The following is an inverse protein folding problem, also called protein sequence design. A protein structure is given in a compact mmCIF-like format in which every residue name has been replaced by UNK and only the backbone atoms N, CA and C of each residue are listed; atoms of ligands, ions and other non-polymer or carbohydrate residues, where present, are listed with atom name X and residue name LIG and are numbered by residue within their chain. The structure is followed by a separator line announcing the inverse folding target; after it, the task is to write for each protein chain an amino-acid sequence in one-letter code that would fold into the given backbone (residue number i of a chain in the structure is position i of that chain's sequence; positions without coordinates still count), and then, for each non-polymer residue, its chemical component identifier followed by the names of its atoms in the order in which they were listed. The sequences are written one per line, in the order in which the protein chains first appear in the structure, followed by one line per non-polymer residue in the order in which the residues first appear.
data_IF_419687322386
#
_entry.id   IF_419687322386
#
_cell.length_a   1.000
_cell.length_b   1.000
_cell.length_c   1.000
_cell.angle_alpha   90.00
_cell.angle_beta   90.00
_cell.angle_gamma   90.00
#
_symmetry.space_group_name_H-M   'P 1'
#
loop_
_entity.id
_entity.type
_entity.pdbx_description
1 polymer ?
#
# COMPACT_ATOMS: atom_id res chain seq x y z
N UNK A 1 -31.74 11.15 -63.04
CA UNK A 1 -32.07 10.18 -62.32
C UNK A 1 -31.81 10.74 -60.87
N UNK A 2 -33.44 10.55 -60.36
CA UNK A 2 -33.31 10.22 -59.50
C UNK A 2 -32.78 10.53 -58.22
N UNK A 3 -33.60 10.91 -56.98
CA UNK A 3 -33.94 11.47 -55.88
C UNK A 3 -34.44 10.09 -54.79
N UNK A 4 -33.90 9.96 -53.62
CA UNK A 4 -34.29 9.01 -52.37
C UNK A 4 -33.78 9.80 -51.38
N UNK A 5 -34.93 10.80 -50.91
CA UNK A 5 -35.72 10.58 -50.03
C UNK A 5 -35.26 9.85 -48.28
N UNK A 6 -35.31 10.46 -47.34
CA UNK A 6 -35.45 10.65 -45.77
C UNK A 6 -36.40 9.72 -45.25
N UNK A 7 -36.75 8.89 -44.61
CA UNK A 7 -37.32 8.20 -43.89
C UNK A 7 -37.28 8.24 -42.54
N UNK A 8 -37.45 9.26 -41.25
CA UNK A 8 -37.98 8.87 -39.89
C UNK A 8 -39.18 7.91 -39.93
N UNK A 9 -38.60 6.51 -38.54
CA UNK A 9 -40.14 6.37 -38.37
C UNK A 9 -40.21 6.46 -37.00
N UNK A 10 -41.11 6.98 -36.56
CA UNK A 10 -41.23 6.57 -35.21
C UNK A 10 -42.62 6.23 -34.85
N UNK A 11 -42.69 5.17 -33.44
CA UNK A 11 -43.59 4.29 -33.04
C UNK A 11 -43.73 4.24 -31.50
N UNK A 12 -44.81 5.26 -31.17
CA UNK A 12 -45.19 5.26 -29.56
C UNK A 12 -46.59 4.21 -29.29
N UNK A 13 -46.72 3.45 -28.36
CA UNK A 13 -47.19 3.39 -27.38
C UNK A 13 -48.19 2.02 -27.49
N UNK A 14 -48.37 1.26 -26.24
CA UNK A 14 -49.59 0.97 -26.19
C UNK A 14 -48.96 0.40 -24.46
N UNK A 15 -50.27 0.87 -23.73
CA UNK A 15 -50.03 0.40 -22.54
C UNK A 15 -51.11 -0.55 -21.96
N UNK A 16 -51.06 -1.60 -20.98
CA UNK A 16 -51.67 -2.55 -20.18
C UNK A 16 -51.34 -2.52 -18.97
N UNK A 17 -51.93 -2.52 -17.81
CA UNK A 17 -52.03 -2.71 -16.85
C UNK A 17 -52.10 -4.39 -16.09
N UNK A 18 -51.81 -4.97 -14.85
CA UNK A 18 -52.61 -4.68 -13.95
C UNK A 18 -52.18 -5.83 -13.38
N UNK A 19 -52.07 -6.08 -12.29
CA UNK A 19 -52.07 -6.54 -10.85
C UNK A 19 -51.23 -8.43 -9.91
N UNK A 20 -50.66 -8.29 -8.87
CA UNK A 20 -50.20 -9.17 -8.50
C UNK A 20 -48.82 -9.13 -7.52
N UNK A 21 -48.81 -8.80 -6.30
CA UNK A 21 -48.47 -8.96 -5.55
C UNK A 21 -48.36 -10.91 -4.88
N UNK A 22 -47.79 -11.80 -4.60
CA UNK A 22 -47.66 -11.75 -2.70
C UNK A 22 -46.45 -11.16 -2.38
N UNK A 23 -46.57 -10.89 -1.60
CA UNK A 23 -45.26 -10.76 0.28
C UNK A 23 -45.44 -12.08 0.12
N UNK A 24 -44.36 -12.74 0.25
CA UNK A 24 -43.38 -13.83 0.84
C UNK A 24 -42.91 -13.01 2.90
N UNK A 25 -44.23 -13.60 3.60
CA UNK A 25 -44.00 -13.47 5.25
C UNK A 25 -42.72 -14.14 5.66
N UNK A 26 -42.28 -13.61 6.50
CA UNK A 26 -40.70 -13.92 7.21
C UNK A 26 -41.18 -14.63 8.02
N UNK A 27 -40.93 -15.99 8.57
CA UNK A 27 -40.90 -16.23 10.15
C UNK A 27 -40.58 -18.05 9.61
N UNK A 28 -40.01 -18.49 11.16
CA UNK A 28 -39.95 -18.21 12.41
C UNK A 28 -38.34 -17.87 13.15
N UNK A 29 -38.49 -17.57 14.35
CA UNK A 29 -37.01 -17.43 15.06
C UNK A 29 -37.17 -19.01 15.38
N UNK A 30 -35.43 -19.38 15.59
CA UNK A 30 -35.27 -19.89 16.49
C UNK A 30 -34.45 -19.35 17.42
N UNK A 31 -35.23 -20.33 19.02
CA UNK A 31 -34.72 -19.53 19.86
C UNK A 31 -33.29 -20.45 20.19
N UNK A 32 -32.49 -20.07 20.15
CA UNK A 32 -31.31 -20.23 20.84
C UNK A 32 -30.89 -19.24 22.46
N UNK A 33 -31.60 -20.23 23.16
CA UNK A 33 -31.12 -19.55 24.51
C UNK A 33 -29.78 -20.02 25.00
N UNK A 34 -28.72 -19.26 24.45
CA UNK A 34 -27.24 -19.35 25.44
C UNK A 34 -27.16 -18.77 26.50
N UNK A 35 -27.12 -20.28 27.26
CA UNK A 35 -26.75 -20.44 28.69
C UNK A 35 -25.79 -19.62 28.81
N UNK A 36 -25.92 -18.22 29.73
CA UNK A 36 -24.92 -17.80 30.59
C UNK A 36 -24.31 -18.74 31.26
N UNK A 37 -22.63 -19.00 30.88
CA UNK A 37 -22.13 -19.92 31.84
C UNK A 37 -21.05 -18.71 32.00
N UNK A 38 -21.25 -18.30 33.56
CA UNK A 38 -20.75 -17.53 34.55
C UNK A 38 -19.26 -18.13 34.50
N UNK A 39 -18.59 -17.62 33.73
CA UNK A 39 -16.81 -17.98 34.03
C UNK A 39 -16.30 -17.08 34.75
N UNK A 40 -15.98 -17.11 36.59
CA UNK A 40 -15.40 -16.47 37.53
C UNK A 40 -14.14 -16.20 36.94
N UNK A 41 -13.26 -14.87 36.75
CA UNK A 41 -12.04 -14.80 36.38
C UNK A 41 -11.20 -15.23 37.69
N UNK A 42 -10.41 -16.12 37.85
CA UNK A 42 -9.39 -16.51 38.70
C UNK A 42 -8.54 -15.44 38.28
N UNK A 43 -8.21 -14.67 38.83
CA UNK A 43 -7.15 -13.18 38.96
C UNK A 43 -6.02 -14.11 39.92
N UNK A 44 -5.17 -15.09 39.16
CA UNK A 44 -4.52 -15.07 39.63
C UNK A 44 -3.00 -14.21 39.10
N UNK A 45 -2.92 -13.10 40.15
CA UNK A 45 -1.83 -12.39 39.69
C UNK A 45 -0.24 -12.71 39.54
N UNK A 46 -0.11 -13.24 38.44
CA UNK A 46 1.55 -13.05 38.25
C UNK A 46 2.29 -12.20 37.94
N UNK A 47 2.87 -11.83 38.88
CA UNK A 47 3.72 -10.21 38.39
C UNK A 47 4.45 -10.74 37.54
N UNK A 48 4.88 -10.21 36.60
CA UNK A 48 5.67 -10.21 35.27
C UNK A 48 6.72 -9.06 35.68
N UNK A 49 7.49 -9.04 36.30
CA UNK A 49 8.47 -8.16 36.55
C UNK A 49 9.43 -8.39 35.77
N UNK A 50 9.15 -7.34 34.71
CA UNK A 50 9.97 -6.81 33.60
C UNK A 50 11.22 -6.42 34.07
N UNK A 51 12.24 -6.86 33.99
CA UNK A 51 13.68 -6.30 34.22
C UNK A 51 13.99 -5.64 32.93
N UNK A 52 13.48 -4.14 33.34
CA UNK A 52 13.98 -3.02 32.27
C UNK A 52 15.54 -3.01 31.80
N UNK A 53 15.90 -3.66 32.08
CA UNK A 53 18.02 -4.08 31.81
C UNK A 53 18.34 -4.98 31.02
N UNK A 54 17.93 -5.21 29.53
CA UNK A 54 19.05 -5.77 28.84
C UNK A 54 18.36 -5.51 27.25
N UNK A 55 18.24 -4.81 26.97
CA UNK A 55 18.34 -4.28 25.27
C UNK A 55 19.26 -2.48 25.48
N UNK A 56 20.74 -3.04 25.70
CA UNK A 56 21.56 -1.89 25.53
C UNK A 56 21.98 -2.36 24.05
N UNK A 57 21.23 -1.97 23.04
CA UNK A 57 21.33 -1.89 21.95
C UNK A 57 22.60 -1.19 21.27
N UNK A 58 24.14 -1.82 21.30
CA UNK A 58 25.79 -1.02 20.89
C UNK A 58 25.37 -0.37 19.92
N UNK A 59 24.94 0.82 20.16
CA UNK A 59 24.46 2.25 19.18
C UNK A 59 26.38 1.94 18.64
N UNK A 60 26.46 1.20 17.46
CA UNK A 60 27.55 2.10 16.77
C UNK A 60 27.57 3.26 16.56
N UNK A 61 27.95 4.02 17.19
CA UNK A 61 28.33 5.67 16.62
C UNK A 61 29.05 5.78 15.59
N UNK A 62 27.87 6.08 14.50
CA UNK A 62 28.19 6.18 13.20
C UNK A 62 29.15 7.51 13.14
N UNK A 63 30.50 7.77 12.41
CA UNK A 63 31.44 8.57 12.53
C UNK A 63 30.64 9.99 12.04
N UNK A 64 30.27 10.88 12.57
CA UNK A 64 29.65 12.34 12.93
C UNK A 64 29.72 12.89 11.44
N UNK A 65 31.12 12.57 10.50
CA UNK A 65 31.93 12.97 9.51
C UNK A 65 31.12 13.03 8.27
N UNK A 66 30.28 12.58 8.08
CA UNK A 66 29.32 11.93 6.53
C UNK A 66 27.75 11.96 7.05
N UNK A 67 27.30 13.05 6.95
CA UNK A 67 26.10 13.33 7.16
C UNK A 67 25.37 13.23 5.66
N UNK A 68 25.00 12.67 4.97
CA UNK A 68 24.62 12.83 3.32
C UNK A 68 23.76 14.04 3.53
N UNK A 69 24.35 14.04 2.13
CA UNK A 69 24.25 15.80 1.91
C UNK A 69 22.24 15.63 2.26
N UNK A 70 22.00 16.88 2.75
CA UNK A 70 20.26 16.90 2.64
C UNK A 70 19.78 17.09 1.33
N UNK A 71 18.73 16.44 1.11
CA UNK A 71 18.01 16.00 0.04
C UNK A 71 17.23 17.44 -0.14
N UNK A 72 17.53 18.01 -1.60
CA UNK A 72 16.93 19.19 -2.22
C UNK A 72 17.65 20.39 -1.52
N UNK A 73 18.18 20.65 -0.56
CA UNK A 73 18.39 21.97 -0.18
C UNK A 73 18.27 23.38 -1.30
N UNK A 74 17.91 23.82 -0.33
CA UNK A 74 17.13 25.63 -0.83
C UNK A 74 16.30 25.40 -2.14
N UNK A 75 15.56 24.17 -2.15
CA UNK A 75 14.55 24.56 -3.01
C UNK A 75 13.09 24.35 -2.16
N UNK A 76 12.24 24.66 -2.80
CA UNK A 76 10.85 25.05 -2.10
C UNK A 76 9.54 24.10 -2.80
N UNK A 77 9.91 23.89 -3.84
CA UNK A 77 9.06 22.96 -4.62
C UNK A 77 10.41 21.25 -5.39
N UNK A 78 9.91 20.66 -5.18
CA UNK A 78 10.52 19.39 -5.85
C UNK A 78 9.89 18.77 -7.13
N UNK A 79 10.24 18.74 -8.44
CA UNK A 79 9.85 17.71 -9.21
C UNK A 79 9.51 16.22 -9.03
N UNK A 80 8.88 15.52 -9.52
CA UNK A 80 8.53 14.04 -9.39
C UNK A 80 9.66 13.35 -10.11
N UNK A 81 10.45 13.77 -10.97
CA UNK A 81 11.26 13.41 -11.60
C UNK A 81 12.41 13.10 -10.36
N UNK A 82 13.14 14.21 -10.14
CA UNK A 82 13.69 14.71 -9.09
C UNK A 82 13.72 13.41 -7.96
N UNK A 83 12.64 13.28 -6.80
CA UNK A 83 12.05 12.54 -6.01
C UNK A 83 12.37 10.72 -7.10
N UNK A 84 12.02 10.63 -7.67
CA UNK A 84 12.15 9.59 -8.05
C UNK A 84 13.80 8.93 -8.91
N UNK A 85 14.21 9.77 -8.72
CA UNK A 85 15.87 9.69 -8.69
C UNK A 85 16.85 9.34 -7.63
N UNK A 86 15.96 10.17 -6.33
CA UNK A 86 16.22 10.11 -4.99
C UNK A 86 16.25 8.55 -4.72
N UNK A 87 14.93 8.06 -4.48
CA UNK A 87 14.26 7.01 -4.30
C UNK A 87 15.38 5.63 -5.31
N UNK A 88 15.11 5.75 -6.32
CA UNK A 88 16.45 5.22 -7.26
C UNK A 88 17.82 4.91 -6.34
N UNK A 89 18.29 6.01 -5.91
CA UNK A 89 19.43 6.23 -5.35
C UNK A 89 19.62 5.40 -4.13
N UNK A 90 18.47 5.53 -4.02
CA UNK A 90 18.34 4.82 -1.88
C UNK A 90 17.85 3.43 -2.65
N UNK A 91 17.19 2.75 -3.35
CA UNK A 91 16.89 1.57 -3.77
C UNK A 91 18.78 0.91 -3.96
N UNK A 92 18.95 1.60 -4.88
CA UNK A 92 20.95 0.84 -4.80
C UNK A 92 21.54 0.72 -3.39
N UNK A 93 21.02 1.30 -2.27
CA UNK A 93 21.37 1.72 -0.86
C UNK A 93 21.25 0.58 -0.55
N UNK A 94 19.68 -0.19 -0.27
CA UNK A 94 19.18 -1.07 0.36
C UNK A 94 19.44 -2.30 -0.66
N UNK A 95 20.21 -2.29 -1.46
CA UNK A 95 20.66 -3.50 -2.46
C UNK A 95 21.61 -4.16 -1.25
N UNK A 96 22.44 -3.36 -0.65
CA UNK A 96 23.70 -3.79 0.36
C UNK A 96 23.17 -4.52 1.69
N UNK A 97 21.91 -3.96 2.03
CA UNK A 97 21.68 -4.56 3.04
C UNK A 97 21.26 -6.46 3.34
N UNK A 98 21.72 -6.70 4.40
CA UNK A 98 21.50 -7.98 4.33
C UNK A 98 20.36 -8.80 4.96
N UNK A 99 19.49 -7.28 6.08
CA UNK A 99 17.93 -7.78 6.00
C UNK A 99 17.28 -7.85 4.53
N UNK A 100 17.66 -6.43 3.63
CA UNK A 100 16.53 -6.95 2.75
C UNK A 100 16.43 -7.93 1.51
N UNK A 101 18.43 -8.14 1.72
CA UNK A 101 18.71 -9.66 1.26
C UNK A 101 17.94 -11.02 1.75
N UNK A 102 17.94 -11.28 2.75
CA UNK A 102 17.31 -12.14 3.83
C UNK A 102 15.51 -11.97 3.34
N UNK A 103 15.54 -10.96 3.25
CA UNK A 103 13.62 -10.83 2.91
C UNK A 103 13.30 -11.61 1.38
N UNK A 104 14.07 -11.27 0.52
CA UNK A 104 14.55 -11.39 -1.08
C UNK A 104 14.16 -12.92 -0.87
N UNK A 105 15.15 -13.92 -0.04
CA UNK A 105 15.70 -14.75 -0.41
C UNK A 105 14.62 -16.02 -0.25
N UNK A 106 14.05 -15.31 1.22
CA UNK A 106 12.37 -15.75 2.00
C UNK A 106 11.47 -15.48 0.68
N UNK A 107 11.08 -14.58 0.55
CA UNK A 107 10.69 -14.41 -1.07
C UNK A 107 10.65 -15.85 -2.22
N UNK A 108 11.91 -16.21 -2.68
CA UNK A 108 11.83 -16.68 -3.81
C UNK A 108 11.80 -18.26 -3.11
N UNK A 109 12.45 -18.37 -1.63
CA UNK A 109 11.59 -20.10 -1.69
C UNK A 109 10.13 -20.09 -1.32
N UNK A 110 9.84 -19.00 -0.86
CA UNK A 110 7.92 -19.40 -0.68
C UNK A 110 7.14 -19.43 -2.17
N UNK A 111 7.89 -18.65 -2.94
CA UNK A 111 7.41 -18.64 -4.29
C UNK A 111 7.91 -19.71 -5.23
N UNK A 112 8.98 -20.41 -5.05
CA UNK A 112 9.49 -21.63 -5.89
C UNK A 112 10.46 -20.91 -6.97
N UNK A 113 10.66 -19.36 -6.31
CA UNK A 113 11.69 -19.04 -8.03
C UNK A 113 12.89 -18.46 -8.11
N UNK A 114 13.55 -18.25 -9.23
CA UNK A 114 15.01 -18.64 -8.89
C UNK A 114 15.90 -17.27 -8.76
N UNK A 115 16.74 -17.52 -7.91
CA UNK A 115 17.78 -16.21 -7.61
C UNK A 115 18.50 -15.68 -8.69
N UNK A 116 18.00 -14.40 -9.17
CA UNK A 116 18.70 -13.20 -10.22
C UNK A 116 18.87 -12.12 -9.79
N UNK A 117 19.89 -11.81 -10.16
CA UNK A 117 20.07 -10.31 -10.46
C UNK A 117 18.81 -9.09 -10.57
N UNK A 118 18.59 -9.56 -12.25
CA UNK A 118 17.51 -8.75 -12.24
C UNK A 118 16.31 -8.93 -10.86
N UNK A 119 15.85 -10.29 -10.70
CA UNK A 119 14.74 -10.13 -9.83
C UNK A 119 15.04 -9.70 -9.00
N UNK A 120 16.61 -9.99 -8.29
CA UNK A 120 16.34 -8.78 -6.86
C UNK A 120 16.95 -7.18 -6.55
N UNK A 121 16.91 -7.14 -7.95
CA UNK A 121 16.81 -5.26 -8.11
C UNK A 121 15.60 -4.99 -8.31
N UNK A 122 14.56 -5.80 -8.65
CA UNK A 122 13.00 -5.58 -9.19
C UNK A 122 12.22 -5.63 -7.72
N UNK A 123 12.67 -6.41 -6.81
CA UNK A 123 12.41 -7.56 -5.56
C UNK A 123 12.56 -5.46 -4.75
N UNK A 124 14.23 -5.23 -4.55
CA UNK A 124 14.78 -4.07 -3.87
C UNK A 124 13.69 -2.62 -3.85
N UNK A 125 13.02 -2.73 -5.31
CA UNK A 125 12.16 -1.16 -5.64
C UNK A 125 10.74 -1.57 -5.40
N UNK A 126 10.49 -2.88 -5.47
CA UNK A 126 9.43 -3.17 -5.20
C UNK A 126 9.26 -3.09 -3.48
N UNK A 127 9.67 -3.54 -2.68
CA UNK A 127 9.76 -3.34 -1.73
C UNK A 127 9.97 -1.95 -0.88
N UNK A 128 10.78 -0.92 -1.42
CA UNK A 128 10.67 0.75 -1.34
C UNK A 128 9.52 1.11 -1.72
N UNK A 129 9.01 0.67 -2.55
CA UNK A 129 7.75 1.37 -3.24
C UNK A 129 6.60 1.00 -2.17
N UNK A 130 6.74 0.02 -2.02
CA UNK A 130 5.38 -0.69 -1.32
C UNK A 130 5.35 -0.18 0.41
N UNK A 131 6.72 0.29 0.92
CA UNK A 131 6.64 0.65 2.12
C UNK A 131 6.51 2.09 2.23
N UNK A 132 6.97 2.58 1.10
CA UNK A 132 7.23 4.30 1.05
C UNK A 132 5.29 4.30 1.02
N UNK A 133 4.93 3.80 0.16
CA UNK A 133 3.41 4.18 -0.55
C UNK A 133 2.14 3.51 0.70
N UNK A 134 2.45 2.34 1.02
CA UNK A 134 1.59 1.99 1.72
C UNK A 134 0.90 2.64 3.26
N UNK A 135 -0.16 2.29 3.72
CA UNK A 135 -0.85 2.97 5.01
C UNK A 135 -0.15 2.47 6.66
N UNK A 136 0.20 4.11 7.05
CA UNK A 136 1.07 3.43 7.93
C UNK A 136 2.38 3.56 7.21
N UNK A 137 2.67 3.27 6.39
CA UNK A 137 4.25 3.28 5.58
C UNK A 137 5.37 4.47 6.16
N UNK A 138 6.15 4.49 5.38
CA UNK A 138 7.38 5.55 5.56
C UNK A 138 6.84 6.70 4.99
N UNK A 139 6.22 7.27 4.28
CA UNK A 139 5.51 8.45 4.05
C UNK A 139 4.32 8.73 4.64
N UNK A 140 3.60 7.82 5.61
CA UNK A 140 2.86 8.20 6.66
C UNK A 140 1.53 8.63 6.20
N UNK A 141 1.10 7.53 4.46
CA UNK A 141 -0.07 8.07 4.39
C UNK A 141 -1.10 7.22 5.15
N UNK A 142 -2.34 7.37 4.96
CA UNK A 142 -3.39 6.93 6.03
C UNK A 142 -4.62 6.65 5.14
N UNK A 143 -5.23 5.02 5.35
CA UNK A 143 -6.16 4.68 4.76
C UNK A 143 -7.41 5.28 5.72
N UNK A 144 -8.37 5.54 4.73
CA UNK A 144 -9.48 5.87 5.07
C UNK A 144 -10.80 5.88 3.90
N UNK A 145 -11.77 5.93 3.44
CA UNK A 145 -12.99 5.85 2.65
C UNK A 145 -12.69 7.39 1.69
N UNK A 146 -12.56 7.58 0.64
CA UNK A 146 -12.42 8.47 0.08
C UNK A 146 -13.41 8.26 -0.97
N UNK A 147 -14.52 7.72 -0.93
CA UNK A 147 -15.22 7.18 -2.60
C UNK A 147 -14.25 7.67 -3.70
N UNK A 148 -13.02 7.59 -3.99
CA UNK A 148 -12.50 8.37 -5.31
C UNK A 148 -12.45 6.91 -6.22
N UNK A 149 -11.87 7.70 -7.75
CA UNK A 149 -10.91 6.47 -8.52
C UNK A 149 -10.54 6.21 -8.42
N UNK A 150 -9.98 4.85 -8.89
CA UNK A 150 -8.53 4.19 -8.66
C UNK A 150 -7.61 4.32 -9.14
N UNK A 151 -7.15 5.21 -8.75
CA UNK A 151 -5.57 6.04 -9.30
C UNK A 151 -5.22 7.46 -8.20
N UNK A 152 -4.20 7.43 -7.80
CA UNK A 152 -3.40 8.45 -6.96
C UNK A 152 -3.50 9.99 -6.79
N UNK A 153 -4.42 10.43 -8.16
CA UNK A 153 -4.24 11.87 -8.56
C UNK A 153 -5.06 12.88 -7.17
N UNK A 154 -5.45 12.00 -6.68
CA UNK A 154 -6.46 12.79 -5.00
C UNK A 154 -4.99 13.33 -3.77
N UNK A 155 -4.06 11.83 -4.18
CA UNK A 155 -3.03 12.34 -3.14
C UNK A 155 -1.81 12.82 -3.60
N UNK A 156 -1.44 12.82 -4.80
CA UNK A 156 -0.99 13.94 -5.56
C UNK A 156 -1.61 15.52 -5.18
N UNK A 157 -3.09 15.72 -5.48
CA UNK A 157 -3.76 17.24 -4.61
C UNK A 157 -3.21 17.45 -3.41
N UNK A 158 -3.26 16.32 -2.68
CA UNK A 158 -2.88 16.90 -1.51
C UNK A 158 -2.20 17.08 -0.77
N UNK A 159 -1.00 16.29 -1.31
CA UNK A 159 0.89 16.82 -1.84
C UNK A 159 0.82 17.78 -2.25
N UNK A 160 0.65 18.81 -3.23
CA UNK A 160 0.64 19.52 -3.22
C UNK A 160 0.24 21.24 -2.83
N UNK A 161 -0.76 20.45 -1.68
CA UNK A 161 -1.26 21.32 -0.68
C UNK A 161 -0.52 21.71 0.24
N UNK A 162 0.06 20.46 0.99
CA UNK A 162 0.65 19.99 2.46
C UNK A 162 1.61 20.69 2.46
N UNK A 163 1.79 21.66 3.24
CA UNK A 163 2.96 22.11 4.26
C UNK A 163 3.12 21.28 5.47
N UNK A 164 4.10 20.44 5.43
CA UNK A 164 4.25 19.23 6.58
C UNK A 164 4.55 20.39 8.32
N UNK A 165 3.53 20.11 9.22
CA UNK A 165 3.54 20.75 10.42
C UNK A 165 4.74 20.64 10.73
N UNK A 166 5.93 21.35 11.81
CA UNK A 166 6.96 21.26 12.59
C UNK A 166 6.18 20.41 14.01
N UNK A 167 5.56 20.12 14.12
CA UNK A 167 4.32 19.68 15.46
C UNK A 167 4.92 18.06 15.01
N UNK A 168 5.17 17.61 16.54
CA UNK A 168 5.71 16.41 17.01
C UNK A 168 4.44 15.10 16.67
N UNK A 169 3.47 15.63 15.89
CA UNK A 169 2.20 14.47 16.38
C UNK A 169 2.52 13.85 14.29
N UNK A 170 2.21 12.60 14.49
CA UNK A 170 2.59 12.23 13.21
C UNK A 170 1.26 12.69 12.29
N UNK A 171 1.05 13.44 12.00
CA UNK A 171 -0.75 13.57 10.52
C UNK A 171 -0.02 13.05 9.35
N UNK A 172 -1.09 12.79 8.69
CA UNK A 172 -0.76 11.55 7.93
C UNK A 172 -0.63 13.18 6.87
N UNK A 173 0.52 12.79 5.85
CA UNK A 173 1.33 13.42 4.23
C UNK A 173 -0.37 13.38 3.52
N UNK A 174 -1.32 12.12 3.27
CA UNK A 174 -2.31 12.34 2.67
C UNK A 174 -3.35 10.73 3.46
N UNK A 175 -4.29 11.27 3.11
CA UNK A 175 -5.56 10.00 2.95
C UNK A 175 -6.05 9.29 2.02
N UNK A 176 -5.97 8.14 1.50
CA UNK A 176 -6.80 7.53 0.71
C UNK A 176 -7.18 6.00 0.90
N UNK A 177 -8.20 5.72 -0.70
CA UNK A 177 -8.47 4.44 0.49
C UNK A 177 -7.55 3.06 -0.45
N UNK A 178 -8.15 1.70 -0.53
CA UNK A 178 -6.66 0.78 -0.96
C UNK A 178 -6.74 0.81 -2.50
N UNK A 179 -7.76 1.23 -2.92
CA UNK A 179 -7.46 1.32 -4.31
C UNK A 179 -6.34 2.86 -5.17
N UNK A 180 -6.50 3.58 -4.50
CA UNK A 180 -5.93 5.11 -4.38
C UNK A 180 -4.02 4.59 -3.96
N UNK A 181 -3.86 3.88 -3.07
CA UNK A 181 -2.90 3.62 -2.30
C UNK A 181 -2.40 2.24 -3.32
N UNK A 182 -3.03 1.80 -3.39
CA UNK A 182 -2.86 0.75 -4.66
C UNK A 182 -2.22 1.18 -5.95
N UNK A 183 -2.35 2.00 -6.68
CA UNK A 183 -2.68 2.83 -7.65
C UNK A 183 -1.34 3.72 -7.15
N UNK A 184 -1.26 4.57 -6.38
CA UNK A 184 0.03 5.08 -5.92
C UNK A 184 1.46 4.22 -5.97
N UNK A 185 1.71 3.17 -5.36
CA UNK A 185 2.44 1.75 -4.99
C UNK A 185 2.63 1.80 -6.97
N UNK A 186 1.87 1.22 -7.61
CA UNK A 186 2.22 1.43 -9.07
C UNK A 186 2.89 2.28 -9.79
N UNK A 187 2.16 3.02 -9.43
CA UNK A 187 2.69 4.38 -10.46
C UNK A 187 4.38 4.20 -9.94
N UNK A 188 4.76 4.70 -8.68
CA UNK A 188 6.32 4.68 -7.71
C UNK A 188 7.18 3.51 -8.71
N UNK A 189 6.63 3.01 -8.38
CA UNK A 189 7.24 1.02 -9.13
C UNK A 189 7.49 1.46 -10.62
N UNK A 190 6.49 1.71 -10.74
CA UNK A 190 6.81 1.84 -12.87
C UNK A 190 7.69 3.09 -13.15
N UNK A 191 7.54 3.93 -12.00
CA UNK A 191 8.39 4.84 -12.20
C UNK A 191 10.30 4.46 -11.94
N UNK A 192 10.14 3.17 -10.85
CA UNK A 192 11.85 2.77 -10.76
C UNK A 192 12.10 1.86 -11.64
N UNK A 193 11.21 1.60 -12.61
CA UNK A 193 11.45 0.26 -13.69
C UNK A 193 10.67 -0.94 -13.43
N UNK A 194 9.76 -1.21 -12.28
CA UNK A 194 9.66 -2.24 -11.94
C UNK A 194 8.35 -2.73 -13.22
N UNK A 195 8.31 -3.45 -13.99
CA UNK A 195 7.49 -3.68 -14.71
C UNK A 195 6.06 -4.69 -14.38
N UNK A 196 4.83 -4.85 -14.60
CA UNK A 196 3.87 -5.83 -14.61
C UNK A 196 3.37 -5.83 -13.50
N UNK A 197 3.70 -4.28 -13.00
CA UNK A 197 2.80 -4.55 -11.48
C UNK A 197 1.19 -3.90 -11.87
N UNK A 198 0.42 -3.92 -11.79
CA UNK A 198 -2.13 -4.24 -11.74
C UNK A 198 -1.90 -4.10 -10.05
N UNK A 199 -3.18 -3.62 -10.85
CA UNK A 199 -4.44 -3.62 -9.84
C UNK A 199 -5.18 -4.94 -9.71
N UNK A 200 -5.64 -5.18 -8.85
CA UNK A 200 -6.34 -7.30 -8.50
C UNK A 200 -7.44 -5.98 -7.22
N UNK A 201 -8.66 -7.04 -7.74
CA UNK A 201 -9.90 -7.05 -7.31
C UNK A 201 -10.37 -8.14 -6.11
N UNK A 202 -9.50 -8.39 -5.41
CA UNK A 202 -9.82 -9.73 -4.22
C UNK A 202 -11.49 -9.51 -4.21
N UNK A 203 -12.07 -8.58 -3.50
CA UNK A 203 -13.77 -8.35 -3.50
C UNK A 203 -14.28 -7.29 -4.02
N UNK A 204 -15.31 -7.13 -4.38
CA UNK A 204 -16.09 -6.22 -5.17
C UNK A 204 -15.66 -4.73 -5.06
N UNK A 205 -15.31 -4.48 -3.14
CA UNK A 205 -15.01 -3.16 -2.63
C UNK A 205 -14.00 -2.86 -2.26
N UNK A 206 -12.74 -3.66 -2.94
CA UNK A 206 -11.54 -3.81 -2.36
C UNK A 206 -10.64 -4.23 -3.59
N UNK A 207 -9.04 -3.61 -3.41
CA UNK A 207 -8.29 -2.97 -4.48
C UNK A 207 -6.75 -3.60 -3.99
N UNK A 208 -6.23 -4.18 -4.49
CA UNK A 208 -4.63 -4.75 -4.18
C UNK A 208 -3.63 -4.50 -5.36
N UNK A 209 -2.25 -3.97 -4.61
CA UNK A 209 -1.68 -4.20 -6.02
C UNK A 209 -1.23 -5.59 -6.54
N UNK A 210 -0.81 -5.84 -7.63
CA UNK A 210 0.12 -6.93 -7.49
C UNK A 210 1.57 -7.44 -8.64
N UNK A 211 2.26 -7.56 -8.28
CA UNK A 211 3.26 -7.53 -8.77
C UNK A 211 3.51 -9.18 -9.58
N UNK A 212 3.47 -9.26 -11.21
CA UNK A 212 4.02 -10.29 -11.60
C UNK A 212 5.33 -10.39 -11.88
N UNK A 213 6.26 -11.89 -11.41
CA UNK A 213 7.38 -12.19 -12.09
C UNK A 213 6.98 -13.58 -13.13
N UNK A 214 8.47 -14.19 -14.06
CA UNK A 214 8.62 -15.23 -14.13
C UNK A 214 9.13 -16.58 -13.87
N UNK A 215 8.70 -17.47 -13.10
CA UNK A 215 9.67 -18.03 -13.35
C UNK A 215 10.45 -18.97 -13.84
N UNK A 216 11.10 -19.82 -13.77
CA UNK A 216 12.00 -20.53 -15.06
C UNK A 216 11.73 -20.63 -15.83
N UNK A 217 10.57 -21.71 -15.74
CA UNK A 217 9.76 -22.54 -16.63
C UNK A 217 8.90 -21.42 -17.50
N UNK A 218 9.01 -19.66 -17.45
CA UNK A 218 7.95 -19.19 -17.65
C UNK A 218 6.59 -19.04 -17.37
N UNK A 219 6.30 -19.76 -16.25
CA UNK A 219 5.15 -19.95 -15.34
C UNK A 219 4.75 -18.06 -14.73
N UNK A 220 4.15 -17.37 -14.49
CA UNK A 220 3.85 -16.04 -14.52
C UNK A 220 3.38 -16.61 -12.62
N UNK A 221 4.37 -15.87 -11.87
CA UNK A 221 4.27 -15.99 -11.01
C UNK A 221 3.74 -14.62 -10.17
N UNK A 222 2.35 -14.27 -9.24
CA UNK A 222 1.65 -13.30 -8.75
C UNK A 222 2.22 -13.26 -7.67
N UNK A 223 2.48 -12.03 -7.09
CA UNK A 223 2.73 -11.48 -5.74
C UNK A 223 2.03 -10.51 -5.57
N UNK A 224 1.24 -10.63 -4.14
CA UNK A 224 0.15 -9.91 -3.32
C UNK A 224 1.39 -9.06 -3.03
N UNK A 225 1.23 -7.24 -3.40
CA UNK A 225 1.40 -6.43 -2.39
C UNK A 225 0.26 -5.49 -1.69
N UNK A 226 0.18 -5.52 -0.57
CA UNK A 226 -1.09 -5.67 0.19
C UNK A 226 -1.34 -3.80 1.12
N UNK A 227 -1.40 -2.71 -0.08
CA UNK A 227 -1.04 -1.70 0.82
C UNK A 227 -1.62 -0.83 1.66
N UNK A 228 -2.76 -1.76 2.22
CA UNK A 228 -3.52 -1.35 2.93
C UNK A 228 -4.04 -2.13 4.03
N UNK A 229 -4.02 -2.00 5.74
CA UNK A 229 -4.09 -3.05 6.25
C UNK A 229 -5.84 -3.40 6.88
N UNK A 230 -6.53 -2.54 6.46
CA UNK A 230 -8.15 -2.64 6.59
C UNK A 230 -8.40 -4.62 6.46
N UNK A 231 -8.16 -5.25 5.92
CA UNK A 231 -8.53 -6.80 5.55
C UNK A 231 -6.56 -7.37 5.82
N UNK A 232 -5.64 -7.20 6.63
CA UNK A 232 -5.11 -7.61 6.64
C UNK A 232 -4.67 -8.10 7.96
N UNK A 233 -4.16 -9.38 8.70
CA UNK A 233 -3.55 -9.64 8.93
C UNK A 233 -1.86 -8.51 10.30
N UNK A 234 -2.22 -8.46 11.04
CA UNK A 234 -0.93 -7.27 12.18
C UNK A 234 0.21 -7.81 11.32
N UNK A 235 0.47 -9.11 10.90
CA UNK A 235 1.71 -9.62 10.13
C UNK A 235 1.89 -9.77 9.13
N UNK A 236 0.88 -9.26 8.24
CA UNK A 236 0.91 -9.17 6.90
C UNK A 236 1.88 -8.10 6.00
N UNK A 237 2.51 -8.46 5.22
CA UNK A 237 3.67 -7.94 4.16
C UNK A 237 3.56 -8.10 3.14
N UNK A 238 4.35 -7.87 2.13
CA UNK A 238 4.80 -8.13 0.71
C UNK A 238 5.06 -9.60 0.52
N UNK A 239 4.05 -10.32 -0.80
CA UNK A 239 3.82 -11.24 -0.77
C UNK A 239 3.07 -12.44 -0.08
N UNK A 240 2.01 -11.94 1.35
CA UNK A 240 1.24 -12.19 1.94
C UNK A 240 0.45 -13.18 0.58
N UNK A 241 -0.31 -14.27 1.52
CA UNK A 241 -0.91 -16.13 1.15
C UNK A 241 -2.78 -15.64 1.27
N UNK A 242 -2.91 -14.27 2.35
CA UNK A 242 -4.17 -14.04 2.60
C UNK A 242 -5.37 -13.88 1.41
N UNK A 243 -4.77 -13.54 0.27
CA UNK A 243 -5.40 -13.24 -0.91
C UNK A 243 -5.30 -14.08 -1.70
N UNK A 244 -5.91 -14.98 -2.83
CA UNK A 244 -5.58 -15.72 -3.97
C UNK A 244 -5.60 -15.22 -5.21
N UNK A 245 -4.40 -14.63 -5.84
CA UNK A 245 -4.50 -13.42 -6.80
C UNK A 245 -4.37 -14.14 -8.57
N UNK A 246 -5.30 -15.38 -8.25
CA UNK A 246 -5.90 -16.29 -9.39
C UNK A 246 -7.49 -16.48 -9.32
N UNK A 247 -7.96 -15.95 -8.59
CA UNK A 247 -9.40 -15.48 -8.58
C UNK A 247 -9.60 -14.76 -9.67
N UNK A 248 -9.06 -13.62 -9.81
CA UNK A 248 -9.28 -12.48 -11.58
C UNK A 248 -8.72 -13.38 -12.56
N UNK A 249 -8.81 -13.78 -13.54
CA UNK A 249 -8.35 -14.52 -14.56
C UNK A 249 -6.88 -13.56 -15.11
N UNK A 250 -7.47 -12.26 -15.18
CA UNK A 250 -6.21 -11.45 -15.80
C UNK A 250 -5.97 -10.03 -14.58
N UNK A 251 -4.60 -9.92 -14.96
CA UNK A 251 -4.29 -8.64 -13.59
C UNK A 251 -3.34 -7.68 -14.85
N UNK A 252 -4.19 -6.60 -15.78
CA UNK A 252 -3.52 -5.74 -16.33
C UNK A 252 -2.39 -5.12 -15.69
N UNK A 253 -0.92 -4.93 -16.26
CA UNK A 253 -0.15 -3.88 -15.98
C UNK A 253 -1.21 -2.30 -15.83
N UNK A 254 -0.63 -1.42 -14.63
CA UNK A 254 -1.12 -0.52 -14.32
C UNK A 254 -0.38 0.78 -15.23
N UNK A 255 -0.99 1.54 -16.60
CA UNK A 255 0.07 2.01 -17.43
C UNK A 255 -0.33 3.25 -17.49
N UNK A 256 -0.96 3.98 -16.46
CA UNK A 256 -1.86 5.06 -16.59
C UNK A 256 -0.54 6.23 -16.09
N UNK A 257 -0.74 7.25 -16.58
CA UNK A 257 0.30 8.58 -16.00
C UNK A 257 -0.54 9.47 -15.03
N UNK A 258 -0.74 9.06 -13.89
CA UNK A 258 -1.05 9.85 -12.83
C UNK A 258 -0.79 11.34 -13.07
N UNK A 259 0.48 11.65 -12.71
CA UNK A 259 1.24 12.75 -13.01
C UNK A 259 2.72 12.81 -13.57
N UNK A 260 2.79 13.89 -14.35
CA UNK A 260 3.62 14.44 -15.10
C UNK A 260 5.01 14.06 -14.00
N UNK A 261 6.03 13.63 -15.03
CA UNK A 261 7.60 13.50 -14.12
C UNK A 261 7.73 15.46 -13.16
N UNK A 262 7.56 16.58 -14.60
CA UNK A 262 7.44 17.77 -14.07
C UNK A 262 6.06 18.20 -13.02
N UNK A 263 5.55 17.21 -12.18
CA UNK A 263 4.56 17.84 -10.96
C UNK A 263 5.37 17.65 -10.45
N UNK A 264 5.38 19.11 -9.69
CA UNK A 264 5.71 19.45 -8.21
C UNK A 264 5.16 19.51 -7.00
N UNK A 265 5.58 18.92 -5.97
CA UNK A 265 5.62 18.54 -4.40
C UNK A 265 6.21 19.71 -3.65
N UNK A 266 5.67 19.85 -2.58
CA UNK A 266 6.33 20.68 -1.76
C UNK A 266 8.00 20.16 -1.19
N UNK A 267 8.64 20.84 -1.00
CA UNK A 267 10.16 20.25 -0.89
C UNK A 267 10.53 19.90 0.54
N UNK A 268 9.75 20.22 1.55
CA UNK A 268 9.71 19.66 2.20
C UNK A 268 9.10 18.58 2.80
N UNK A 269 7.95 18.39 2.44
CA UNK A 269 7.38 16.94 2.27
C UNK A 269 8.12 15.75 1.29
N UNK A 270 8.76 16.56 0.47
CA UNK A 270 9.86 15.62 -0.64
C UNK A 270 10.92 15.20 0.34
N UNK A 271 11.66 16.16 0.59
CA UNK A 271 12.56 15.61 1.99
C UNK A 271 12.39 15.09 3.21
N UNK A 272 11.16 14.89 3.77
CA UNK A 272 10.86 14.27 4.50
C UNK A 272 10.87 12.56 4.23
N UNK A 273 9.62 12.46 2.69
CA UNK A 273 9.76 11.05 2.06
C UNK A 273 11.37 10.19 1.78
N UNK A 274 12.17 11.34 1.86
CA UNK A 274 13.45 10.76 1.29
C UNK A 274 14.53 10.53 2.77
N UNK A 275 13.73 11.32 3.76
CA UNK A 275 14.74 11.03 4.90
C UNK A 275 14.09 9.76 5.58
N UNK A 276 12.93 9.61 5.60
CA UNK A 276 12.14 8.23 6.24
C UNK A 276 12.73 7.42 5.54
N UNK A 277 12.78 7.47 4.07
CA UNK A 277 13.04 5.91 2.96
C UNK A 277 14.82 6.18 3.47
N UNK A 278 15.89 6.74 3.65
CA UNK A 278 16.99 6.98 4.07
C UNK A 278 17.17 5.35 5.14
N UNK A 279 16.67 6.35 6.21
CA UNK A 279 16.15 6.19 7.48
C UNK A 279 15.96 4.45 7.81
N UNK A 280 15.28 3.75 7.43
CA UNK A 280 14.45 2.86 7.30
C UNK A 280 13.96 1.37 6.31
N UNK A 281 14.26 2.19 4.79
CA UNK A 281 13.72 1.47 4.15
C UNK A 281 14.84 0.00 4.16
N UNK A 282 16.12 0.05 4.43
CA UNK A 282 17.21 -1.29 4.23
C UNK A 282 17.09 -2.27 5.68
N UNK A 283 15.82 -1.74 6.43
CA UNK A 283 15.16 -2.67 7.54
C UNK A 283 13.89 -3.94 6.75
N UNK A 284 14.79 -5.03 7.50
CA UNK A 284 13.84 -6.39 7.19
C UNK A 284 12.26 -6.03 7.70
N UNK A 285 11.16 -6.61 6.67
CA UNK A 285 9.97 -6.69 6.76
C UNK A 285 9.06 -6.20 7.73
N UNK A 286 9.67 -7.50 8.89
CA UNK A 286 9.52 -7.36 10.40
C UNK A 286 9.39 -6.47 11.19
N UNK A 287 10.29 -5.96 10.82
CA UNK A 287 11.13 -4.34 11.31
C UNK A 287 10.08 -3.35 11.13
N UNK A 288 9.74 -3.24 10.13
CA UNK A 288 8.90 -2.49 9.30
C UNK A 288 7.77 -2.33 9.92
N UNK A 289 6.90 -3.98 9.55
CA UNK A 289 5.85 -4.01 10.58
C UNK A 289 5.62 -3.71 11.74
N UNK A 290 6.58 -4.04 12.74
CA UNK A 290 6.70 -3.32 13.99
C UNK A 290 6.01 -1.58 14.19
N UNK A 291 6.90 -0.78 13.26
CA UNK A 291 7.27 0.47 13.16
C UNK A 291 6.12 1.15 12.48
N UNK A 292 4.83 0.76 11.65
CA UNK A 292 3.73 0.50 11.17
C UNK A 292 2.66 0.65 12.19
N UNK A 293 2.92 -0.54 13.16
CA UNK A 293 1.95 -0.80 13.97
C UNK A 293 1.54 -0.13 15.29
N UNK A 294 3.33 0.62 15.43
CA UNK A 294 3.45 1.63 16.56
C UNK A 294 2.89 2.88 15.85
N UNK A 295 3.02 3.16 14.74
CA UNK A 295 2.35 4.56 14.43
C UNK A 295 0.98 4.45 14.14
N UNK A 296 0.21 3.24 13.73
CA UNK A 296 -1.01 3.45 13.74
C UNK A 296 -1.65 3.36 15.26
N UNK A 297 -0.92 3.08 15.93
CA UNK A 297 -1.23 3.11 17.80
C UNK A 297 -1.33 4.57 18.06
N UNK A 298 0.16 4.97 17.93
CA UNK A 298 -0.12 6.77 18.21
C UNK A 298 -0.88 7.51 17.17
N UNK A 299 -1.43 7.23 16.00
CA UNK A 299 -2.33 8.26 15.27
C UNK A 299 -3.82 8.05 15.77
N UNK A 300 -3.93 6.63 16.29
CA UNK A 300 -5.21 5.98 17.30
C UNK A 300 -5.74 6.79 18.00
N UNK A 301 -4.07 7.05 19.26
CA UNK A 301 -4.41 7.84 20.43
C UNK A 301 -4.44 9.21 20.44
N UNK A 302 -3.95 9.73 19.03
CA UNK A 302 -4.47 11.33 18.90
C UNK A 302 -5.65 11.81 18.33
N UNK A 303 -6.36 10.69 17.83
CA UNK A 303 -7.26 10.97 17.34
C UNK A 303 -8.65 10.82 18.49
N UNK A 304 -8.53 10.64 19.31
CA UNK A 304 -9.65 9.96 21.21
C UNK A 304 -9.17 11.44 21.67
#
# INVERSE_FOLDING_TARGET
MKRRVVLLGAVSLLAACRAGAPMLDPSPEEDQTVVAASIEPVVEAAELVVDSRLVRSQSVVADPAARSPEPFAGQTKVRVDELVAELDAIADQMAESPAVRADYQALLTAKGLADTPELFHDYVRVKLAFEATRDGGLWHLRWDITNEKPNSDQIWRQWAKAAPSEDETPVPTAVAECDELSALFAFVAGRLGVRHVGLFWPQWNHVVAVWTVQSEDGTPVRIIVPTSQIFLGEDESLGTEQFDPWTQKTIYEYRRKDVKDGHRIDAELARFFVVQARRHAGRSQAELQQLRNARDLAMSEVAE
#
